data_IF_150717853855
#
_entry.id   IF_150717853855
#
_cell.length_a   1.000
_cell.length_b   1.000
_cell.length_c   1.000
_cell.angle_alpha   90.00
_cell.angle_beta   90.00
_cell.angle_gamma   90.00
#
_symmetry.space_group_name_H-M   'P 1'
#
loop_
_entity.id
_entity.type
_entity.pdbx_description
1 polymer ?
#
# COMPACT_ATOMS: atom_id res chain seq x y z
N UNK A 1 1.87 82.91 -13.73
CA UNK A 1 3.29 83.34 -13.55
C UNK A 1 2.61 84.46 -15.00
N UNK A 2 3.71 84.96 -14.92
CA UNK A 2 3.60 85.80 -16.51
C UNK A 2 4.04 84.86 -17.14
N UNK A 3 4.08 85.00 -18.97
CA UNK A 3 4.16 84.40 -19.93
C UNK A 3 5.06 84.69 -20.63
N UNK A 4 5.84 84.64 -21.73
CA UNK A 4 6.98 85.36 -22.39
C UNK A 4 5.92 86.88 -23.39
N UNK A 5 4.64 86.43 -23.60
CA UNK A 5 3.45 87.08 -24.38
C UNK A 5 3.15 88.02 -23.31
N UNK A 6 3.26 87.77 -21.81
CA UNK A 6 2.45 89.13 -21.29
C UNK A 6 3.96 89.92 -20.88
N UNK A 7 5.35 89.66 -21.25
CA UNK A 7 6.31 90.48 -20.57
C UNK A 7 6.12 91.40 -22.00
N UNK A 8 6.12 91.02 -23.44
CA UNK A 8 6.19 91.50 -24.43
C UNK A 8 4.96 92.59 -24.65
N UNK A 9 3.66 92.36 -24.25
CA UNK A 9 2.69 93.47 -24.44
C UNK A 9 2.75 94.30 -23.22
N UNK A 10 3.95 94.51 -22.35
CA UNK A 10 3.88 95.28 -20.57
C UNK A 10 3.85 96.98 -21.27
N UNK A 11 3.20 97.56 -21.21
CA UNK A 11 3.91 98.91 -21.33
C UNK A 11 3.68 99.71 -19.70
N UNK A 12 4.59 100.50 -19.72
CA UNK A 12 5.59 101.56 -18.98
C UNK A 12 5.02 103.16 -19.00
N UNK A 13 4.66 103.37 -17.38
CA UNK A 13 4.10 104.89 -17.55
C UNK A 13 5.49 105.59 -17.59
N UNK A 14 5.77 107.00 -18.51
CA UNK A 14 6.54 107.78 -18.72
C UNK A 14 6.47 108.42 -17.81
N UNK A 15 7.70 108.80 -16.91
CA UNK A 15 7.97 109.97 -15.42
C UNK A 15 9.42 110.39 -16.08
N UNK A 16 9.27 112.27 -15.87
CA UNK A 16 10.45 112.88 -15.89
C UNK A 16 11.49 112.71 -15.71
N UNK A 17 11.92 111.58 -14.70
CA UNK A 17 13.50 111.04 -14.53
C UNK A 17 13.25 109.50 -14.35
N UNK A 18 13.34 108.71 -16.07
CA UNK A 18 13.57 107.74 -15.89
C UNK A 18 14.55 106.84 -17.07
N UNK A 19 14.19 105.40 -16.81
CA UNK A 19 15.39 104.89 -17.56
C UNK A 19 15.17 104.99 -19.41
N UNK A 20 15.82 104.52 -20.27
CA UNK A 20 16.23 105.16 -20.96
C UNK A 20 15.09 104.15 -21.87
N UNK A 21 14.67 104.27 -22.79
CA UNK A 21 13.35 103.35 -23.31
C UNK A 21 14.05 102.47 -24.09
N UNK A 22 14.79 102.61 -25.04
CA UNK A 22 15.66 102.09 -26.28
C UNK A 22 17.02 100.66 -25.06
N UNK A 23 17.02 101.14 -24.18
CA UNK A 23 18.21 100.47 -23.32
C UNK A 23 17.14 99.34 -22.66
N UNK A 24 15.80 99.70 -21.89
CA UNK A 24 14.70 98.90 -21.47
C UNK A 24 14.33 97.78 -22.35
N UNK A 25 13.98 98.55 -23.74
CA UNK A 25 13.11 97.39 -24.73
C UNK A 25 14.25 96.53 -25.13
N UNK A 26 15.36 96.58 -25.29
CA UNK A 26 17.14 96.25 -25.47
C UNK A 26 16.81 94.33 -24.61
N UNK A 27 17.01 95.15 -23.14
CA UNK A 27 16.89 93.94 -22.14
C UNK A 27 15.83 93.61 -22.18
N UNK A 28 14.54 93.89 -22.13
CA UNK A 28 13.35 93.02 -22.14
C UNK A 28 13.27 92.00 -23.54
N UNK A 29 13.68 92.06 -24.83
CA UNK A 29 13.79 91.23 -25.98
C UNK A 29 14.96 90.45 -25.13
N UNK A 30 15.61 90.45 -24.88
CA UNK A 30 17.14 89.45 -23.86
C UNK A 30 16.41 88.43 -23.04
N UNK A 31 15.15 89.25 -21.89
CA UNK A 31 14.61 88.75 -20.97
C UNK A 31 13.21 87.74 -21.78
N UNK A 32 12.70 88.10 -22.63
CA UNK A 32 11.72 87.22 -23.21
C UNK A 32 12.17 85.93 -23.80
N UNK A 33 13.53 86.09 -24.49
CA UNK A 33 13.85 85.26 -25.26
C UNK A 33 14.91 84.22 -24.69
N UNK A 34 15.59 84.31 -22.80
CA UNK A 34 15.98 83.81 -21.89
C UNK A 34 14.84 83.07 -21.45
N UNK A 35 13.46 83.60 -20.85
CA UNK A 35 12.08 83.36 -20.18
C UNK A 35 11.31 82.06 -21.55
N UNK A 36 11.12 82.45 -22.68
CA UNK A 36 10.92 81.78 -23.62
C UNK A 36 12.03 80.09 -23.77
N UNK A 37 13.28 80.36 -23.45
CA UNK A 37 14.49 78.84 -23.50
C UNK A 37 13.65 77.98 -21.89
N UNK A 38 14.03 78.91 -21.36
CA UNK A 38 13.43 78.29 -19.86
C UNK A 38 12.35 77.50 -19.60
N UNK A 39 11.04 78.44 -20.15
CA UNK A 39 9.38 78.11 -20.39
C UNK A 39 9.09 76.99 -20.77
N UNK A 40 9.84 76.25 -22.38
CA UNK A 40 10.21 75.87 -23.29
C UNK A 40 11.14 74.19 -22.03
N UNK A 41 12.16 74.31 -21.80
CA UNK A 41 12.69 73.37 -21.16
C UNK A 41 12.05 72.94 -19.86
N UNK A 42 11.13 73.81 -19.08
CA UNK A 42 10.46 73.12 -17.97
C UNK A 42 9.13 72.63 -18.73
N UNK A 43 8.99 72.48 -19.71
CA UNK A 43 7.71 71.97 -19.98
C UNK A 43 8.03 70.37 -20.25
N UNK A 44 9.28 70.47 -21.48
CA UNK A 44 9.96 69.32 -21.64
C UNK A 44 10.12 68.51 -20.50
N UNK A 45 11.29 69.47 -19.30
CA UNK A 45 11.45 68.34 -18.06
C UNK A 45 9.85 67.74 -17.36
N UNK A 46 8.69 68.69 -17.03
CA UNK A 46 7.82 68.62 -16.72
C UNK A 46 7.57 66.87 -17.49
N UNK A 47 6.85 67.11 -18.99
CA UNK A 47 6.61 65.43 -19.58
C UNK A 47 7.46 64.70 -19.29
N UNK A 48 9.40 64.87 -19.79
CA UNK A 48 10.09 63.67 -19.00
C UNK A 48 9.75 63.25 -17.68
N UNK A 49 9.27 64.38 -16.76
CA UNK A 49 9.40 63.60 -15.40
C UNK A 49 7.47 62.44 -15.14
N UNK A 50 7.01 63.49 -15.94
CA UNK A 50 5.54 62.58 -16.29
C UNK A 50 6.03 61.29 -16.63
N UNK A 51 6.27 60.93 -17.49
CA UNK A 51 7.36 59.65 -18.41
C UNK A 51 7.67 58.56 -17.49
N UNK A 52 8.43 59.26 -16.97
CA UNK A 52 9.39 58.40 -15.55
C UNK A 52 8.49 58.05 -14.68
N UNK A 53 7.73 58.86 -14.10
CA UNK A 53 6.91 58.46 -13.26
C UNK A 53 5.75 57.49 -13.76
N UNK A 54 4.67 57.26 -14.50
CA UNK A 54 4.84 56.34 -15.45
C UNK A 54 5.50 55.21 -15.14
N UNK A 55 6.35 54.91 -15.66
CA UNK A 55 7.15 54.16 -15.82
C UNK A 55 7.30 53.35 -14.58
N UNK A 56 7.50 54.25 -13.16
CA UNK A 56 8.07 54.01 -11.95
C UNK A 56 6.75 53.35 -11.54
N UNK A 57 5.51 53.96 -11.37
CA UNK A 57 4.52 53.05 -11.52
C UNK A 57 3.73 51.81 -11.78
N UNK A 58 4.61 51.49 -13.16
CA UNK A 58 4.26 50.09 -13.68
C UNK A 58 5.21 49.05 -13.09
N UNK A 59 6.54 49.97 -13.11
CA UNK A 59 7.40 48.76 -12.40
C UNK A 59 6.77 48.34 -10.60
N UNK A 60 6.20 49.45 -9.98
CA UNK A 60 6.44 48.99 -8.67
C UNK A 60 5.15 48.01 -8.62
N UNK A 61 3.52 48.06 -9.52
CA UNK A 61 2.58 47.46 -9.81
C UNK A 61 3.44 45.80 -10.39
N UNK A 62 3.90 45.87 -11.52
CA UNK A 62 4.55 44.59 -11.70
C UNK A 62 5.41 43.62 -10.60
N UNK A 63 6.01 44.49 -9.64
CA UNK A 63 6.76 44.19 -8.53
C UNK A 63 5.97 43.55 -7.36
N UNK A 64 4.92 44.18 -7.45
CA UNK A 64 3.72 43.60 -6.06
C UNK A 64 3.04 42.63 -7.02
N UNK A 65 2.77 42.31 -8.03
CA UNK A 65 2.53 41.22 -8.97
C UNK A 65 3.22 39.86 -8.81
N UNK A 66 4.64 40.38 -8.65
CA UNK A 66 5.81 39.23 -8.45
C UNK A 66 5.71 38.74 -7.10
N UNK A 67 5.72 39.79 -6.21
CA UNK A 67 6.07 39.00 -4.78
C UNK A 67 4.54 38.40 -4.96
N UNK A 68 3.69 38.94 -5.00
CA UNK A 68 2.37 37.85 -4.55
C UNK A 68 1.90 37.03 -4.96
N UNK A 69 2.80 36.53 -6.76
CA UNK A 69 3.05 35.21 -7.36
C UNK A 69 4.11 34.33 -6.46
N UNK A 70 5.15 34.99 -6.12
CA UNK A 70 6.16 34.54 -5.71
C UNK A 70 5.27 33.57 -3.99
N UNK A 71 5.03 34.25 -3.64
CA UNK A 71 4.40 33.58 -2.24
C UNK A 71 3.43 33.07 -2.61
N UNK A 72 2.23 32.92 -3.76
CA UNK A 72 1.58 31.97 -4.29
C UNK A 72 1.50 31.07 -4.66
N UNK A 73 3.36 30.57 -4.90
CA UNK A 73 3.87 29.49 -5.61
C UNK A 73 4.34 28.99 -4.66
N UNK A 74 5.13 29.83 -3.61
CA UNK A 74 6.00 28.92 -2.22
C UNK A 74 4.20 28.12 -1.76
N UNK A 75 3.28 28.89 -0.97
CA UNK A 75 1.89 28.68 -0.34
C UNK A 75 1.66 27.03 -1.21
N UNK A 76 1.70 26.88 -2.68
CA UNK A 76 1.26 25.93 -3.56
C UNK A 76 1.80 24.96 -3.25
N UNK A 77 3.20 25.14 -3.33
CA UNK A 77 4.56 24.48 -3.10
C UNK A 77 4.52 23.42 -1.94
N UNK A 78 3.72 24.04 -0.80
CA UNK A 78 3.96 23.75 0.07
C UNK A 78 3.04 22.90 0.78
N UNK A 79 1.69 23.18 0.33
CA UNK A 79 0.04 22.43 0.07
C UNK A 79 0.44 21.40 -0.70
N UNK A 80 0.76 21.03 -1.60
CA UNK A 80 1.28 20.42 -2.53
C UNK A 80 2.02 19.17 -1.86
N UNK A 81 3.35 19.42 -0.87
CA UNK A 81 3.94 18.22 -0.66
C UNK A 81 3.34 18.36 0.62
N UNK A 82 2.36 19.20 1.58
CA UNK A 82 1.67 18.62 2.89
C UNK A 82 0.79 17.35 2.45
N UNK A 83 0.29 17.78 0.97
CA UNK A 83 -0.84 16.85 0.95
C UNK A 83 -0.26 15.35 -0.14
N UNK A 84 0.64 15.26 -0.23
CA UNK A 84 1.95 14.43 -0.84
C UNK A 84 2.10 13.51 0.03
N UNK A 85 2.96 13.92 1.46
CA UNK A 85 3.18 13.14 2.72
C UNK A 85 1.87 13.04 3.08
N UNK A 86 0.59 13.44 3.25
CA UNK A 86 -0.60 12.81 4.54
C UNK A 86 -1.28 11.55 3.11
N UNK A 87 -1.46 12.10 2.03
CA UNK A 87 -1.65 10.71 0.80
C UNK A 87 -0.56 9.33 1.12
N UNK A 88 0.81 10.42 1.05
CA UNK A 88 1.45 8.92 1.54
C UNK A 88 1.38 7.86 3.23
N UNK A 89 0.87 9.07 4.34
CA UNK A 89 0.67 8.16 5.45
C UNK A 89 -0.77 7.73 5.64
N UNK A 90 -1.23 7.89 4.83
CA UNK A 90 -2.60 7.19 4.68
C UNK A 90 -2.87 6.05 3.67
N UNK A 91 -1.71 6.08 2.34
CA UNK A 91 -1.56 4.89 1.85
C UNK A 91 -0.98 3.42 2.78
N UNK A 92 0.66 4.21 3.88
CA UNK A 92 0.79 2.93 4.11
C UNK A 92 -0.09 2.71 5.46
N UNK A 93 -0.51 3.91 6.59
CA UNK A 93 -1.59 2.92 7.07
C UNK A 93 -3.00 2.09 6.34
N UNK A 94 -3.17 2.55 5.27
CA UNK A 94 -4.26 1.10 4.63
C UNK A 94 -3.78 0.25 4.17
N UNK A 95 -2.11 0.17 3.82
CA UNK A 95 -1.60 -1.42 3.11
C UNK A 95 -1.12 -2.05 4.78
N UNK A 96 -1.14 -1.29 6.05
CA UNK A 96 -1.02 -2.29 7.01
C UNK A 96 -2.11 -2.71 7.78
N UNK A 97 -3.35 -1.54 7.35
CA UNK A 97 -4.37 -2.83 8.06
C UNK A 97 -4.95 -3.78 7.33
N UNK A 98 -4.62 -3.40 5.60
CA UNK A 98 -5.06 -4.76 4.97
C UNK A 98 -4.04 -5.84 5.43
N UNK A 99 -2.95 -5.66 5.31
CA UNK A 99 -1.57 -6.74 5.81
C UNK A 99 -2.43 -7.35 7.08
N UNK A 100 -2.67 -6.70 8.32
CA UNK A 100 -2.96 -6.87 9.34
C UNK A 100 -4.55 -8.06 9.39
N UNK A 101 -5.42 -7.49 8.51
CA UNK A 101 -6.41 -8.03 8.31
C UNK A 101 -6.52 -9.61 7.27
N UNK A 102 -5.68 -9.65 6.64
CA UNK A 102 -5.40 -10.64 5.73
C UNK A 102 -4.67 -11.74 6.43
N UNK A 103 -3.24 -11.67 7.43
CA UNK A 103 -2.98 -12.24 8.41
C UNK A 103 -4.01 -12.59 9.54
N UNK A 104 -4.93 -12.13 9.67
CA UNK A 104 -5.72 -12.58 10.61
C UNK A 104 -7.07 -13.31 10.00
N UNK A 105 -7.55 -13.09 9.14
CA UNK A 105 -7.85 -14.62 8.01
C UNK A 105 -7.23 -15.69 7.70
N UNK A 106 -6.17 -15.52 7.53
CA UNK A 106 -5.01 -16.79 7.34
C UNK A 106 -4.83 -17.52 8.67
N UNK A 107 -4.90 -16.80 10.00
CA UNK A 107 -5.06 -17.67 11.36
C UNK A 107 -5.91 -18.29 11.52
N UNK A 108 -7.58 -17.39 11.16
CA UNK A 108 -8.53 -18.54 11.21
C UNK A 108 -9.05 -19.46 10.50
N UNK A 109 -8.22 -19.77 9.42
CA UNK A 109 -8.36 -20.71 8.03
C UNK A 109 -7.38 -21.57 8.88
N UNK A 110 -6.25 -21.14 8.81
CA UNK A 110 -5.26 -22.36 9.55
C UNK A 110 -6.13 -23.30 10.59
N UNK A 111 -6.66 -22.64 11.50
CA UNK A 111 -7.25 -23.47 12.83
C UNK A 111 -8.13 -23.71 11.86
N UNK A 112 -9.36 -23.20 11.50
CA UNK A 112 -10.61 -23.57 11.14
C UNK A 112 -9.82 -25.48 9.96
N UNK A 113 -8.84 -25.54 9.80
CA UNK A 113 -8.49 -26.76 8.69
C UNK A 113 -7.75 -27.13 9.83
N UNK A 114 -7.28 -27.20 10.85
CA UNK A 114 -6.43 -27.65 12.31
C UNK A 114 -7.42 -28.65 12.51
N UNK A 115 -8.59 -27.90 13.15
CA UNK A 115 -9.96 -28.58 13.54
C UNK A 115 -10.73 -29.68 12.83
N UNK A 116 -10.83 -29.41 11.88
CA UNK A 116 -11.77 -30.34 10.53
C UNK A 116 -10.33 -31.51 10.98
N UNK A 117 -8.96 -31.48 10.25
CA UNK A 117 -7.87 -32.31 10.55
C UNK A 117 -8.09 -33.63 12.20
N UNK A 118 -8.47 -32.56 12.95
CA UNK A 118 -8.62 -33.77 14.56
C UNK A 118 -9.77 -34.01 14.13
N UNK A 119 -10.92 -33.23 13.75
CA UNK A 119 -12.29 -34.09 13.63
C UNK A 119 -11.58 -35.57 12.47
N UNK A 120 -11.35 -35.28 11.43
CA UNK A 120 -11.14 -36.46 10.04
C UNK A 120 -10.42 -37.85 11.44
N UNK A 121 -9.10 -37.24 11.88
CA UNK A 121 -9.06 -38.49 12.38
C UNK A 121 -9.38 -38.75 13.22
N UNK A 122 -9.97 -38.11 14.35
CA UNK A 122 -11.07 -38.89 15.53
C UNK A 122 -12.61 -39.98 14.92
N UNK A 123 -12.88 -39.42 13.48
CA UNK A 123 -13.67 -40.38 12.66
C UNK A 123 -12.92 -41.46 12.20
N UNK A 124 -11.73 -41.38 11.80
CA UNK A 124 -11.15 -42.33 11.25
C UNK A 124 -10.78 -43.55 12.22
N UNK A 125 -10.03 -43.13 13.64
CA UNK A 125 -9.65 -43.54 14.49
C UNK A 125 -11.13 -44.83 14.89
N UNK A 126 -12.30 -43.90 15.06
CA UNK A 126 -13.55 -44.74 15.47
C UNK A 126 -14.03 -45.68 14.14
N UNK A 127 -13.41 -45.35 13.14
CA UNK A 127 -13.90 -46.41 11.85
C UNK A 127 -13.23 -47.65 12.00
N UNK A 128 -12.08 -46.84 12.64
CA UNK A 128 -11.17 -48.54 12.28
C UNK A 128 -11.41 -49.13 13.40
N UNK A 129 -11.60 -49.01 14.92
CA UNK A 129 -12.01 -49.52 15.61
C UNK A 129 -13.89 -50.51 15.81
N UNK A 130 -14.49 -49.89 15.39
CA UNK A 130 -15.84 -50.44 14.60
C UNK A 130 -15.22 -51.79 13.73
N UNK A 131 -14.64 -51.19 12.81
CA UNK A 131 -13.70 -52.09 11.75
C UNK A 131 -13.53 -53.57 12.41
N UNK A 132 -12.31 -53.20 12.98
CA UNK A 132 -11.67 -54.09 13.96
C UNK A 132 -12.72 -55.00 14.81
N UNK A 133 -13.90 -54.38 15.55
CA UNK A 133 -14.85 -55.17 16.56
C UNK A 133 -15.91 -56.35 15.59
N UNK A 134 -15.96 -55.60 14.18
CA UNK A 134 -16.93 -56.58 13.40
C UNK A 134 -16.29 -57.81 12.99
N UNK A 135 -14.77 -57.45 12.35
CA UNK A 135 -13.66 -58.10 12.27
C UNK A 135 -13.47 -59.45 12.79
N UNK A 136 -13.44 -59.22 14.51
CA UNK A 136 -12.82 -60.09 15.75
C UNK A 136 -13.97 -60.65 15.91
N UNK A 137 -15.80 -60.29 15.66
CA UNK A 137 -16.98 -60.98 15.87
C UNK A 137 -17.08 -62.14 14.45
N UNK A 138 -16.65 -61.58 13.23
CA UNK A 138 -16.88 -62.79 12.37
C UNK A 138 -16.04 -63.73 12.67
N UNK A 139 -15.05 -63.48 12.99
CA UNK A 139 -13.63 -64.78 13.32
C UNK A 139 -13.87 -65.21 14.24
N UNK A 140 -14.71 -65.13 15.89
CA UNK A 140 -14.81 -65.83 16.60
C UNK A 140 -16.36 -66.64 16.21
N UNK A 141 -16.89 -66.29 15.37
CA UNK A 141 -18.22 -66.88 14.74
C UNK A 141 -18.00 -68.03 14.03
N UNK A 142 -16.66 -67.70 13.22
CA UNK A 142 -16.02 -69.38 12.25
C UNK A 142 -15.01 -69.79 13.18
N UNK A 143 -14.51 -69.54 14.45
CA UNK A 143 -14.36 -70.48 15.69
C UNK A 143 -15.21 -71.22 16.46
N UNK A 144 -16.52 -70.35 16.40
CA UNK A 144 -17.60 -71.68 16.71
C UNK A 144 -18.49 -72.39 16.33
N UNK A 145 -18.38 -72.09 14.62
CA UNK A 145 -18.12 -72.94 13.54
C UNK A 145 -17.20 -74.27 13.44
N UNK A 146 -16.37 -73.47 13.64
CA UNK A 146 -15.45 -74.76 13.74
C UNK A 146 -15.70 -75.92 14.80
N UNK A 147 -16.05 -75.46 15.73
CA UNK A 147 -15.93 -75.91 16.66
C UNK A 147 -17.42 -76.97 16.76
N UNK A 148 -18.39 -76.52 15.92
CA UNK A 148 -19.45 -77.57 15.20
C UNK A 148 -18.88 -78.38 14.10
N UNK A 149 -18.05 -78.72 13.66
CA UNK A 149 -17.78 -79.16 12.76
C UNK A 149 -16.42 -80.59 13.20
N UNK A 150 -16.28 -80.67 14.33
CA UNK A 150 -15.21 -81.40 15.19
C UNK A 150 -16.12 -82.33 15.62
N UNK A 151 -17.36 -82.27 15.68
CA UNK A 151 -18.20 -83.39 16.86
C UNK A 151 -18.65 -84.60 15.18
N UNK A 152 -18.68 -83.94 14.22
CA UNK A 152 -19.13 -85.11 12.95
C UNK A 152 -18.36 -85.65 12.21
N UNK A 153 -16.87 -85.45 12.53
CA UNK A 153 -15.57 -86.11 11.75
C UNK A 153 -15.36 -87.10 12.73
N UNK A 154 -15.94 -87.17 13.86
CA UNK A 154 -15.27 -88.45 14.72
C UNK A 154 -16.31 -89.97 14.74
N UNK A 155 -16.84 -90.19 13.76
CA UNK A 155 -17.50 -90.88 13.48
C UNK A 155 -17.28 -92.01 12.20
N UNK A 156 -16.64 -91.48 10.79
CA UNK A 156 -16.52 -91.63 10.14
C UNK A 156 -14.60 -92.33 8.97
N UNK A 157 -14.10 -92.52 10.15
CA UNK A 157 -12.72 -92.99 9.70
C UNK A 157 -12.44 -93.92 10.17
N UNK A 158 -12.99 -95.00 9.96
CA UNK A 158 -12.01 -96.53 9.67
C UNK A 158 -12.53 -96.66 8.20
N UNK A 159 -11.58 -97.25 7.52
CA UNK A 159 -11.56 -97.76 6.09
C UNK A 159 -11.68 -96.68 5.03
N UNK A 160 -10.35 -96.46 4.68
CA UNK A 160 -9.52 -96.65 3.73
C UNK A 160 -8.45 -96.29 3.11
N UNK A 161 -6.77 -97.10 2.50
CA UNK A 161 -6.10 -96.43 2.01
C UNK A 161 -6.55 -96.41 0.61
N UNK A 162 -5.88 -95.31 -0.12
CA UNK A 162 -4.60 -95.52 -0.81
C UNK A 162 -4.08 -94.39 -1.64
N UNK A 163 -3.29 -94.04 -1.71
CA UNK A 163 -1.98 -93.83 -2.78
C UNK A 163 -2.86 -92.21 -3.86
N UNK A 164 -1.44 -91.18 -3.66
CA UNK A 164 -1.31 -90.22 -4.57
C UNK A 164 -2.49 -89.20 -4.93
N UNK A 165 -2.06 -88.12 -5.40
CA UNK A 165 -0.83 -87.54 -6.10
C UNK A 165 -0.64 -86.08 -5.46
N UNK A 166 1.11 -85.83 -6.17
CA UNK A 166 1.58 -84.65 -5.64
C UNK A 166 1.13 -83.66 -6.54
N UNK A 167 0.95 -82.29 -6.51
CA UNK A 167 1.59 -81.48 -7.49
C UNK A 167 1.68 -79.86 -6.68
N UNK A 168 2.70 -79.25 -6.84
CA UNK A 168 3.24 -78.28 -6.27
C UNK A 168 2.34 -77.35 -6.69
N UNK A 169 1.20 -76.35 -6.06
CA UNK A 169 1.14 -74.78 -6.48
C UNK A 169 1.81 -73.60 -6.28
N UNK A 170 2.39 -72.88 -6.61
CA UNK A 170 2.96 -72.28 -6.26
C UNK A 170 2.56 -70.98 -5.44
N UNK A 171 2.99 -70.33 -4.44
CA UNK A 171 2.58 -69.35 -3.50
C UNK A 171 3.29 -67.79 -4.35
N UNK A 172 2.49 -67.52 -4.97
CA UNK A 172 3.09 -65.85 -5.88
C UNK A 172 3.14 -64.82 -4.66
N UNK A 173 4.52 -64.79 -3.97
CA UNK A 173 4.62 -63.72 -2.97
C UNK A 173 4.05 -62.42 -3.64
N UNK A 174 2.93 -61.82 -2.88
CA UNK A 174 2.31 -59.95 -3.78
C UNK A 174 3.91 -59.46 -3.17
N UNK A 175 4.35 -58.46 -4.39
CA UNK A 175 5.53 -57.64 -4.07
C UNK A 175 4.99 -56.53 -3.07
N UNK A 176 6.01 -55.77 -2.79
CA UNK A 176 6.03 -55.01 -1.89
C UNK A 176 5.18 -54.07 -2.51
N UNK A 177 4.19 -53.48 -1.93
CA UNK A 177 3.97 -51.56 -2.10
C UNK A 177 5.37 -50.77 -2.12
N UNK A 178 5.75 -49.88 -3.26
CA UNK A 178 6.84 -49.05 -3.03
C UNK A 178 6.31 -47.98 -2.22
N UNK A 179 7.12 -47.36 -1.05
CA UNK A 179 6.90 -46.75 -0.22
C UNK A 179 6.98 -45.18 -0.75
N UNK A 180 6.42 -44.89 -2.05
CA UNK A 180 6.48 -43.59 -2.88
C UNK A 180 5.17 -42.95 -2.28
N UNK A 181 5.17 -42.50 -1.24
CA UNK A 181 4.24 -41.33 -1.36
C UNK A 181 4.36 -41.41 0.16
N UNK A 182 5.69 -40.96 0.63
CA UNK A 182 6.45 -40.00 2.14
C UNK A 182 5.86 -38.99 1.72
N UNK A 183 4.81 -38.23 1.88
CA UNK A 183 4.71 -36.60 2.42
C UNK A 183 5.40 -36.62 3.64
N UNK A 184 6.40 -35.89 3.45
CA UNK A 184 7.08 -35.76 5.34
C UNK A 184 6.13 -34.56 6.01
N UNK A 185 5.55 -35.28 6.90
CA UNK A 185 4.71 -34.31 7.86
C UNK A 185 5.94 -34.34 8.87
N UNK A 186 6.51 -33.39 8.97
CA UNK A 186 7.81 -32.75 10.10
C UNK A 186 7.40 -33.19 11.48
N UNK A 187 6.13 -33.53 11.79
CA UNK A 187 5.88 -33.89 12.69
C UNK A 187 5.81 -35.34 13.37
N UNK A 188 7.22 -35.88 13.53
CA UNK A 188 6.87 -37.92 13.69
C UNK A 188 6.90 -38.10 15.59
N UNK A 189 6.99 -36.64 16.08
CA UNK A 189 6.99 -37.00 17.79
C UNK A 189 5.86 -37.17 18.21
N UNK A 190 4.55 -36.93 17.84
CA UNK A 190 3.25 -36.69 18.33
C UNK A 190 2.82 -38.74 18.14
N UNK A 191 2.81 -38.76 17.49
CA UNK A 191 2.90 -40.41 16.71
C UNK A 191 3.17 -41.51 17.41
N UNK A 192 4.46 -40.78 18.21
CA UNK A 192 5.88 -42.22 19.07
C UNK A 192 4.65 -42.16 20.71
N UNK A 193 4.61 -41.18 20.67
CA UNK A 193 4.00 -40.70 22.47
C UNK A 193 2.46 -41.76 21.99
N UNK A 194 1.55 -41.65 21.06
CA UNK A 194 0.41 -42.26 21.22
C UNK A 194 0.27 -43.78 20.70
N UNK A 195 1.38 -44.17 20.27
CA UNK A 195 1.76 -45.83 20.21
C UNK A 195 2.21 -46.18 21.52
N UNK A 196 3.14 -45.54 21.84
CA UNK A 196 3.92 -45.41 23.26
C UNK A 196 2.72 -45.57 24.41
N UNK A 197 1.73 -44.79 24.37
CA UNK A 197 0.50 -44.86 25.63
C UNK A 197 -0.17 -45.92 25.13
N UNK A 198 -0.81 -46.50 23.99
CA UNK A 198 -1.59 -47.77 23.04
C UNK A 198 -0.87 -49.12 23.98
N UNK A 199 0.43 -49.09 23.73
CA UNK A 199 1.49 -50.42 24.24
C UNK A 199 1.36 -50.46 25.35
N UNK A 200 1.56 -49.72 26.43
CA UNK A 200 1.54 -49.33 27.99
C UNK A 200 -0.24 -49.89 28.25
N UNK A 201 -0.71 -49.45 27.81
CA UNK A 201 -2.19 -50.26 27.72
C UNK A 201 -2.66 -51.65 27.45
N UNK A 202 -2.19 -52.23 26.92
CA UNK A 202 -1.97 -53.43 26.08
C UNK A 202 -1.14 -54.39 27.16
N UNK A 203 0.06 -53.97 27.64
CA UNK A 203 0.81 -54.53 28.67
C UNK A 203 0.03 -54.30 30.30
N UNK A 204 -0.80 -53.42 30.29
CA UNK A 204 -1.10 -53.16 32.04
C UNK A 204 -2.21 -54.20 32.05
N UNK A 205 -2.85 -54.68 31.70
CA UNK A 205 -3.91 -56.15 31.55
C UNK A 205 -3.49 -57.71 31.70
N UNK A 206 -1.95 -57.49 32.09
CA UNK A 206 -1.54 -59.08 32.21
C UNK A 206 -0.61 -58.84 33.99
N UNK A 207 -1.30 -58.87 34.67
CA UNK A 207 -0.97 -59.42 35.81
C UNK A 207 -2.10 -59.85 36.89
#
# INVERSE_FOLDING_TARGET
MLTPLDIETREFKRKPYGYSIEEVDKFLIEVINCYERLYKENIELKDKISILNDGISHYKSLEETLQSTLVLAERTAEETKSAAHQKGEQIINSAEIKASQILEESKQEVFRIRQEIDRLKKQYASAKIQMMQILKGQLELLEQSSLFDDEENNRNNRDTRDSRDSSEFKREKGKPIKEDTMLVFEDYEDYKELNEQFRLARDGDAI
#
